data_IF_994609395860
#
_entry.id   IF_994609395860
#
_cell.length_a   1.000
_cell.length_b   1.000
_cell.length_c   1.000
_cell.angle_alpha   90.00
_cell.angle_beta   90.00
_cell.angle_gamma   90.00
#
_symmetry.space_group_name_H-M   'P 1'
#
loop_
_entity.id
_entity.type
_entity.pdbx_description
1 polymer ?
#
# COMPACT_ATOMS: atom_id res chain seq x y z
N UNK A 1 4.78 10.06 15.54
CA UNK A 1 6.32 10.21 14.09
C UNK A 1 5.39 8.99 13.00
N UNK A 2 5.30 9.26 12.08
CA UNK A 2 4.58 8.33 10.73
C UNK A 2 5.75 7.05 11.32
N UNK A 3 5.37 5.75 11.87
CA UNK A 3 6.54 4.93 11.34
C UNK A 3 6.30 3.90 9.84
N UNK A 4 7.60 3.82 9.49
CA UNK A 4 7.41 3.23 7.77
C UNK A 4 8.76 2.03 7.43
N UNK A 5 8.72 1.42 6.56
CA UNK A 5 9.36 0.71 6.34
C UNK A 5 9.44 0.15 5.38
N UNK A 6 10.11 -0.55 4.32
CA UNK A 6 10.12 -1.15 3.06
C UNK A 6 10.17 -2.44 3.38
N UNK A 7 9.07 -3.79 2.83
CA UNK A 7 8.96 -4.76 3.49
C UNK A 7 8.98 -5.72 1.47
N UNK A 8 9.47 -6.94 1.61
CA UNK A 8 9.12 -7.65 0.75
C UNK A 8 7.71 -8.19 0.78
N UNK A 9 7.17 -9.11 -0.15
CA UNK A 9 5.91 -9.58 -0.84
C UNK A 9 5.76 -10.88 0.74
N UNK A 10 6.45 -10.99 1.23
CA UNK A 10 6.19 -11.94 2.16
C UNK A 10 6.03 -11.68 2.97
N UNK A 11 6.75 -10.62 3.94
CA UNK A 11 6.49 -10.02 4.66
C UNK A 11 5.04 -9.27 5.45
N UNK A 12 4.79 -8.67 4.05
CA UNK A 12 3.72 -8.46 3.81
C UNK A 12 2.56 -9.23 4.31
N UNK A 13 2.55 -10.07 3.32
CA UNK A 13 1.45 -11.45 3.63
C UNK A 13 1.70 -12.06 5.51
N UNK A 14 2.81 -12.04 5.96
CA UNK A 14 3.05 -12.21 7.22
C UNK A 14 2.25 -11.71 8.12
N UNK A 15 2.09 -10.03 7.91
CA UNK A 15 2.24 -8.77 8.74
C UNK A 15 0.62 -8.68 8.39
N UNK A 16 -0.24 -8.85 7.05
CA UNK A 16 -1.38 -8.68 6.95
C UNK A 16 -2.54 -9.16 7.88
N UNK A 17 -2.45 -10.18 8.48
CA UNK A 17 -3.48 -10.82 8.89
C UNK A 17 -3.70 -10.50 10.76
N UNK A 18 -2.05 -9.60 11.02
CA UNK A 18 -1.87 -9.73 12.48
C UNK A 18 -2.58 -8.13 12.34
N UNK A 19 -2.18 -7.02 11.22
CA UNK A 19 -2.59 -5.70 11.49
C UNK A 19 -3.70 -5.15 11.48
N UNK A 20 -4.89 -4.13 11.92
CA UNK A 20 -5.89 -3.58 12.18
C UNK A 20 -6.31 -2.61 10.85
N UNK A 21 -4.82 -1.48 11.30
CA UNK A 21 -4.90 -0.88 10.08
C UNK A 21 -3.40 -0.58 9.55
N UNK A 22 -3.67 -0.42 8.35
CA UNK A 22 -2.49 0.22 7.54
C UNK A 22 -2.36 0.59 5.95
N UNK A 23 -1.27 0.88 5.55
CA UNK A 23 -0.93 1.10 4.72
C UNK A 23 0.13 0.65 3.45
N UNK A 24 0.12 0.12 2.51
CA UNK A 24 0.90 -0.56 1.66
C UNK A 24 1.14 -0.14 0.23
N UNK A 25 2.05 0.82 0.27
CA UNK A 25 2.45 1.44 -1.12
C UNK A 25 3.33 0.18 -2.04
N UNK A 26 2.76 -0.51 -3.25
CA UNK A 26 3.21 -1.69 -4.04
C UNK A 26 3.42 -0.61 -5.59
N UNK A 27 4.64 -1.09 -5.86
CA UNK A 27 5.58 -0.78 -7.43
C UNK A 27 6.00 -1.71 -7.55
N UNK A 28 5.81 -2.51 -9.22
CA UNK A 28 6.76 -3.25 -9.63
C UNK A 28 6.59 -3.28 -10.65
N UNK A 29 8.05 -3.20 -11.53
CA UNK A 29 8.45 -2.81 -12.78
C UNK A 29 8.26 -4.17 -13.15
N UNK A 30 7.22 -4.25 -14.40
CA UNK A 30 7.19 -5.46 -15.06
C UNK A 30 8.12 -5.17 -17.00
N UNK A 31 7.75 -5.89 -17.82
CA UNK A 31 9.17 -5.70 -18.85
C UNK A 31 8.51 -4.49 -19.95
N UNK A 32 7.16 -4.54 -19.55
CA UNK A 32 6.36 -3.28 -21.07
C UNK A 32 5.52 -2.58 -19.67
N UNK A 33 5.30 -2.74 -18.35
CA UNK A 33 4.37 -2.36 -17.93
C UNK A 33 4.86 -1.80 -16.38
N UNK A 34 4.34 -0.88 -15.97
CA UNK A 34 4.45 -0.46 -14.36
C UNK A 34 3.22 -0.75 -13.49
N UNK A 35 3.34 -2.39 -12.87
CA UNK A 35 2.00 -2.16 -11.79
C UNK A 35 2.23 -1.73 -10.98
N UNK A 36 1.35 -0.83 -10.20
CA UNK A 36 1.44 0.29 -9.12
C UNK A 36 0.30 -0.08 -8.31
N UNK A 37 0.26 0.37 -7.08
CA UNK A 37 -0.80 0.52 -6.06
C UNK A 37 -0.95 0.92 -4.77
N UNK A 38 -2.09 1.38 -4.07
CA UNK A 38 -1.92 1.63 -2.71
C UNK A 38 -2.89 0.63 -1.97
N UNK A 39 -2.04 -0.62 -1.51
CA UNK A 39 -3.23 -0.97 -0.54
C UNK A 39 -3.44 -0.65 0.70
N UNK A 40 -4.39 -0.48 0.83
CA UNK A 40 -5.23 0.10 2.52
C UNK A 40 -6.23 -1.19 2.83
N UNK A 41 -5.68 -1.56 4.37
CA UNK A 41 -6.49 -2.46 5.35
C UNK A 41 -7.18 -1.49 6.11
N UNK A 42 -8.03 -2.06 6.53
CA UNK A 42 -8.83 -1.25 7.97
C UNK A 42 -9.73 -2.56 8.08
N UNK A 43 -9.21 -3.16 9.81
CA UNK A 43 -9.84 -4.10 10.20
C UNK A 43 -10.54 -5.17 9.07
N UNK A 44 -11.31 -6.12 8.31
CA UNK A 44 -11.41 -6.71 7.68
C UNK A 44 -11.62 -6.82 6.21
N UNK A 45 -11.63 -4.85 6.43
CA UNK A 45 -11.62 -4.52 4.84
C UNK A 45 -10.38 -4.54 4.39
N UNK A 46 -10.24 -4.21 2.30
CA UNK A 46 -9.20 -3.90 1.94
C UNK A 46 -9.66 -3.13 0.93
N UNK A 47 -9.10 -1.95 0.87
CA UNK A 47 -9.17 -1.54 -0.67
C UNK A 47 -7.60 -1.02 -0.80
N UNK A 48 -8.05 -1.10 -2.91
CA UNK A 48 -7.13 -0.76 -3.50
C UNK A 48 -7.34 0.77 -4.08
N UNK A 49 -6.24 1.18 -4.42
CA UNK A 49 -6.51 2.79 -4.71
C UNK A 49 -5.28 2.87 -5.59
N UNK A 50 -5.42 3.23 -6.73
CA UNK A 50 -4.96 3.56 -8.40
C UNK A 50 -4.32 5.17 -8.03
N UNK A 51 -3.32 5.58 -7.39
CA UNK A 51 -2.76 6.95 -7.81
C UNK A 51 -1.46 7.21 -7.88
N UNK A 52 -0.59 7.20 -9.33
CA UNK A 52 0.39 6.63 -9.48
C UNK A 52 1.02 8.14 -8.70
N UNK A 53 0.69 9.46 -8.76
CA UNK A 53 0.77 10.06 -7.91
C UNK A 53 1.65 9.95 -6.63
N UNK A 54 0.45 9.83 -5.85
CA UNK A 54 1.17 9.58 -4.23
C UNK A 54 1.55 8.55 -4.11
N UNK A 55 1.48 7.26 -5.32
CA UNK A 55 2.28 6.15 -5.21
C UNK A 55 4.27 6.23 -5.26
N UNK A 56 4.18 7.66 -5.93
CA UNK A 56 5.10 7.75 -6.48
C UNK A 56 5.60 8.55 -5.30
N UNK A 57 4.91 9.54 -4.72
CA UNK A 57 5.61 10.29 -3.30
C UNK A 57 5.76 9.34 -2.29
N UNK A 58 4.89 8.45 -1.99
CA UNK A 58 4.97 7.47 -0.88
C UNK A 58 6.40 6.59 -1.20
N UNK A 59 6.74 5.84 -2.21
CA UNK A 59 7.82 5.37 -2.29
C UNK A 59 9.21 6.05 -2.38
N UNK A 60 9.09 7.81 -2.00
CA UNK A 60 10.48 8.36 -2.14
C UNK A 60 11.42 7.80 -1.15
N UNK A 61 12.18 7.68 -1.03
CA UNK A 61 13.55 7.39 -0.03
C UNK A 61 13.59 9.36 0.83
N UNK A 62 13.75 10.06 0.00
CA UNK A 62 14.76 10.68 1.00
C UNK A 62 13.91 12.51 1.66
N UNK A 63 12.09 11.92 1.37
CA UNK A 63 11.75 12.70 2.09
C UNK A 63 10.27 12.27 2.73
N UNK A 64 10.37 12.88 4.08
CA UNK A 64 9.17 12.53 4.42
C UNK A 64 8.07 13.43 4.16
N UNK A 65 7.11 13.15 3.44
CA UNK A 65 6.29 14.31 2.45
C UNK A 65 4.89 14.75 3.71
N UNK A 66 4.80 13.23 4.18
CA UNK A 66 3.77 12.84 5.27
C UNK A 66 5.10 12.59 6.77
N UNK A 67 4.47 13.71 7.86
CA UNK A 67 5.23 13.74 8.58
C UNK A 67 4.26 13.49 9.68
N UNK A 68 3.17 13.29 9.88
CA UNK A 68 1.91 12.53 10.85
C UNK A 68 1.29 11.56 10.01
N UNK A 69 0.26 10.74 10.76
CA UNK A 69 -0.50 9.59 9.72
C UNK A 69 -1.62 10.86 9.38
N UNK A 70 -2.39 11.52 10.04
CA UNK A 70 -3.26 12.21 9.71
C UNK A 70 -2.92 12.56 8.17
N UNK A 71 -1.98 13.44 8.04
CA UNK A 71 -1.63 14.09 6.78
C UNK A 71 -1.57 13.02 5.71
N UNK A 72 -1.07 11.96 6.28
CA UNK A 72 -1.98 10.82 5.03
C UNK A 72 -3.02 10.15 4.98
N UNK A 73 -3.24 10.19 5.90
CA UNK A 73 -4.97 9.67 6.27
C UNK A 73 -5.74 10.98 5.04
N UNK A 74 -5.34 11.84 5.66
CA UNK A 74 -6.11 13.07 4.42
C UNK A 74 -6.12 12.62 2.80
N UNK A 75 -4.74 12.58 2.43
CA UNK A 75 -4.59 11.91 0.66
C UNK A 75 -4.80 11.10 0.66
N UNK A 76 -5.09 9.67 1.01
CA UNK A 76 -5.32 8.60 0.78
C UNK A 76 -7.16 8.76 1.08
N UNK A 77 -7.71 9.37 1.34
CA UNK A 77 -9.24 9.26 1.75
C UNK A 77 -10.09 10.31 0.54
N UNK A 78 -9.19 11.70 0.10
CA UNK A 78 -9.34 12.08 -1.38
C UNK A 78 -9.19 10.97 -2.30
N UNK A 79 -8.25 10.20 -2.17
CA UNK A 79 -8.09 9.29 -3.52
C UNK A 79 -9.24 8.27 -3.38
N UNK A 80 -10.03 7.84 -2.31
CA UNK A 80 -10.92 7.03 -1.71
C UNK A 80 -11.51 7.67 -2.60
N UNK A 81 -11.93 8.99 -2.34
CA UNK A 81 -13.46 9.51 -3.04
C UNK A 81 -13.31 9.69 -4.51
N UNK A 82 -12.29 9.28 -5.52
CA UNK A 82 -12.11 9.21 -6.46
C UNK A 82 -12.33 7.65 -6.67
N UNK A 83 -12.19 6.65 -6.13
CA UNK A 83 -12.18 4.86 -6.16
C UNK A 83 -13.80 4.50 -5.60
N UNK A 84 -14.76 5.85 -5.61
CA UNK A 84 -16.08 5.20 -4.81
C UNK A 84 -15.83 4.54 -3.35
N UNK A 85 -14.77 4.44 -2.92
CA UNK A 85 -14.86 3.25 -1.85
C UNK A 85 -15.13 1.87 -2.13
N UNK A 86 -14.72 1.62 -3.43
CA UNK A 86 -14.83 0.15 -3.17
C UNK A 86 -14.19 -1.15 -2.66
N UNK A 87 -14.38 -1.87 -1.78
CA UNK A 87 -12.89 -2.53 -1.50
C UNK A 87 -13.00 -3.82 -2.20
N UNK A 88 -12.36 -4.86 -1.99
CA UNK A 88 -11.02 -5.20 -2.15
C UNK A 88 -11.29 -6.81 -1.91
N UNK A 89 -11.57 -8.07 -2.21
CA UNK A 89 -11.85 -9.02 -1.66
C UNK A 89 -10.36 -9.75 -1.20
N UNK A 90 -10.44 -9.99 0.23
CA UNK A 90 -9.01 -10.86 0.77
C UNK A 90 -8.53 -11.86 -0.07
N UNK A 91 -9.44 -12.63 -1.17
CA UNK A 91 -9.01 -13.28 -2.22
C UNK A 91 -7.94 -12.65 -3.27
N UNK A 92 -8.29 -11.51 -3.83
CA UNK A 92 -7.47 -10.70 -4.19
C UNK A 92 -6.54 -10.17 -4.29
N UNK A 93 -6.77 -9.41 -2.59
CA UNK A 93 -5.20 -9.11 -2.27
C UNK A 93 -4.46 -10.31 -1.88
N UNK A 94 -4.51 -11.61 -1.38
CA UNK A 94 -3.48 -12.64 -1.20
C UNK A 94 -3.15 -13.28 -2.53
N UNK A 95 -4.07 -13.02 -3.87
CA UNK A 95 -3.51 -13.64 -4.71
C UNK A 95 -2.75 -13.05 -5.63
N UNK A 96 -2.42 -11.82 -5.20
CA UNK A 96 -2.31 -10.23 -5.98
C UNK A 96 -0.82 -10.69 -5.45
N UNK A 97 -0.12 -10.60 -3.93
CA UNK A 97 0.66 -10.54 -3.07
C UNK A 97 1.69 -11.73 -3.16
N UNK A 98 0.62 -12.74 -3.39
CA UNK A 98 1.77 -14.31 -3.59
C UNK A 98 2.41 -13.74 -5.43
N UNK A 99 1.33 -13.67 -6.29
CA UNK A 99 2.13 -13.15 -7.24
C UNK A 99 3.36 -12.13 -7.81
N UNK A 100 3.19 -11.08 -6.96
CA UNK A 100 4.44 -10.25 -6.51
C UNK A 100 5.46 -11.04 -5.72
N UNK A 101 5.20 -11.69 -4.86
CA UNK A 101 6.14 -13.18 -4.40
C UNK A 101 7.27 -13.64 -5.78
N UNK A 102 6.65 -13.77 -7.17
CA UNK A 102 7.56 -14.28 -8.21
C UNK A 102 8.08 -13.14 -8.71
N UNK A 103 8.16 -12.26 -8.27
CA UNK A 103 8.77 -10.96 -9.09
C UNK A 103 10.05 -10.37 -8.54
N UNK A 104 11.22 -9.94 -8.93
CA UNK A 104 12.50 -9.55 -8.72
C UNK A 104 12.47 -8.24 -8.31
N UNK A 105 10.95 -6.97 -8.92
CA UNK A 105 11.79 -5.86 -8.92
C UNK A 105 10.26 -5.28 -8.03
N UNK A 106 10.29 -5.81 -7.10
CA UNK A 106 9.15 -5.10 -6.06
C UNK A 106 9.62 -4.64 -5.19
N UNK A 107 8.79 -3.18 -5.27
CA UNK A 107 9.03 -2.08 -4.14
C UNK A 107 7.67 -2.33 -3.33
N UNK A 108 7.81 -2.33 -2.03
CA UNK A 108 6.68 -2.35 -0.84
C UNK A 108 6.76 -1.31 0.34
N UNK A 109 6.22 0.04 0.31
CA UNK A 109 6.29 0.51 1.52
C UNK A 109 5.53 0.38 2.31
N UNK A 110 5.31 -0.20 3.65
CA UNK A 110 4.51 -0.19 4.59
C UNK A 110 4.42 1.37 5.48
N UNK A 111 3.23 1.62 5.46
CA UNK A 111 3.37 2.49 6.57
C UNK A 111 2.03 2.20 7.78
N UNK A 112 2.94 3.06 8.88
CA UNK A 112 1.94 2.20 9.96
C UNK A 112 0.98 3.23 10.73
N UNK A 113 0.05 2.83 11.03
CA UNK A 113 -1.71 3.67 11.16
C UNK A 113 -2.20 2.58 12.28
N UNK A 114 -2.13 2.03 13.00
CA UNK A 114 -2.12 1.42 14.17
C UNK A 114 -1.85 2.48 15.34
N UNK A 115 -2.84 2.72 16.11
CA UNK A 115 -2.56 4.29 17.05
C UNK A 115 -2.14 3.45 18.43
#
# INVERSE_FOLDING_TARGET
MLHREFLSPEEVLEKMPKLSEGLFAIRCKLTNKTYQVILYKYQEDYFLVENPALISLLLEKERSFFGTPEQLLNEIEMSFEDNNYQPASKEWVNLDLNTLKLLENVEIKFFDLEE
#
